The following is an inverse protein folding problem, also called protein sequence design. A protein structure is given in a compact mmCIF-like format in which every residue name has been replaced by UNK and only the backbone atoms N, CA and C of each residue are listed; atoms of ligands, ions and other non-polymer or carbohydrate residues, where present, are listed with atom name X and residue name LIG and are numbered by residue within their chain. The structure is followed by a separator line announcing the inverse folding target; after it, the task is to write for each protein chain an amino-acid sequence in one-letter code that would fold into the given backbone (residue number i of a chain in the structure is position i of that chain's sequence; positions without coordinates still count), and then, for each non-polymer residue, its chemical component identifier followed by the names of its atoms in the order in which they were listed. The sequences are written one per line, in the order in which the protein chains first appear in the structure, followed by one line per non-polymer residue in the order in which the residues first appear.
data_IF_778172066194
#
_entry.id   IF_778172066194
#
_cell.length_a   1.000
_cell.length_b   1.000
_cell.length_c   1.000
_cell.angle_alpha   90.00
_cell.angle_beta   90.00
_cell.angle_gamma   90.00
#
_symmetry.space_group_name_H-M   'P 1'
#
loop_
_entity.id
_entity.type
_entity.pdbx_description
1 polymer ?
#
# COMPACT_ATOMS: atom_id res chain seq x y z
N UNK A 1 17.97 78.21 0.57
CA UNK A 1 18.96 78.37 -0.43
C UNK A 1 20.52 78.60 -0.30
N UNK A 2 21.23 77.88 -1.20
CA UNK A 2 20.85 76.40 -2.52
C UNK A 2 22.53 75.79 -1.95
N UNK A 3 22.56 74.68 -2.54
CA UNK A 3 23.91 73.81 -2.67
C UNK A 3 23.37 72.87 -3.73
N UNK A 4 23.20 72.47 -4.77
CA UNK A 4 23.16 71.79 -6.01
C UNK A 4 24.78 71.14 -5.93
N UNK A 5 24.88 70.27 -7.09
CA UNK A 5 26.06 69.45 -7.35
C UNK A 5 26.09 68.07 -6.68
N UNK A 6 27.11 67.14 -7.62
CA UNK A 6 26.68 66.70 -8.88
C UNK A 6 27.12 65.08 -8.25
N UNK A 7 26.68 64.19 -9.21
CA UNK A 7 27.12 62.74 -9.53
C UNK A 7 27.68 61.81 -8.43
N UNK A 8 27.11 60.42 -8.79
CA UNK A 8 27.81 58.97 -8.82
C UNK A 8 26.71 57.91 -8.98
N UNK A 9 26.46 57.34 -9.93
CA UNK A 9 25.82 56.37 -10.55
C UNK A 9 27.35 55.26 -9.75
N UNK A 10 26.46 54.40 -8.62
CA UNK A 10 26.91 53.26 -8.10
C UNK A 10 25.92 51.98 -8.34
N UNK A 11 26.61 51.09 -9.28
CA UNK A 11 25.78 49.80 -9.88
C UNK A 11 25.79 48.89 -8.79
N UNK A 12 25.07 47.54 -8.78
CA UNK A 12 25.06 46.67 -7.74
C UNK A 12 24.19 46.38 -6.84
N UNK A 13 23.07 45.63 -6.40
CA UNK A 13 23.35 43.88 -6.33
C UNK A 13 21.50 43.43 -6.19
N UNK A 14 21.43 42.68 -7.00
CA UNK A 14 20.44 41.84 -7.14
C UNK A 14 20.77 40.79 -6.22
N UNK A 15 19.60 40.72 -4.82
CA UNK A 15 19.61 39.71 -3.87
C UNK A 15 18.24 39.00 -3.88
N UNK A 16 18.64 38.28 -4.89
CA UNK A 16 17.91 37.07 -4.99
C UNK A 16 17.71 36.31 -3.36
N UNK A 17 16.68 36.41 -3.05
CA UNK A 17 16.42 35.30 -1.54
C UNK A 17 15.67 34.28 -2.40
N UNK A 18 16.04 33.15 -2.86
CA UNK A 18 15.95 32.11 -2.54
C UNK A 18 15.68 31.23 -1.74
N UNK A 19 14.24 31.16 -1.10
CA UNK A 19 14.13 30.47 -0.16
C UNK A 19 14.13 28.99 -0.45
N UNK A 20 15.31 28.87 -0.25
CA UNK A 20 15.16 26.86 -0.86
C UNK A 20 14.08 25.95 0.94
N UNK A 21 13.43 25.91 0.49
CA UNK A 21 12.85 25.14 1.92
C UNK A 21 13.06 23.84 0.84
N UNK A 22 14.49 23.22 1.67
CA UNK A 22 14.24 21.96 2.10
C UNK A 22 13.78 21.68 2.95
N UNK A 23 12.08 21.19 2.40
CA UNK A 23 11.49 20.22 3.31
C UNK A 23 11.98 18.35 2.42
N UNK A 24 12.66 18.42 3.82
CA UNK A 24 12.94 17.07 4.19
C UNK A 24 11.64 16.17 4.77
N UNK A 25 10.70 16.25 3.64
CA UNK A 25 9.79 14.88 3.59
C UNK A 25 10.41 13.77 3.29
N UNK A 26 10.61 13.02 4.70
CA UNK A 26 10.64 11.36 4.79
C UNK A 26 9.35 10.75 4.26
N UNK A 27 9.99 10.47 2.81
CA UNK A 27 8.64 10.32 2.46
C UNK A 27 8.48 8.36 2.69
N UNK A 28 7.10 8.33 3.45
CA UNK A 28 6.80 6.97 4.41
C UNK A 28 7.01 5.87 3.05
N UNK A 29 7.47 4.50 3.51
CA UNK A 29 7.73 3.35 2.79
C UNK A 29 6.86 3.41 2.23
N UNK A 30 6.91 3.35 0.51
CA UNK A 30 5.74 2.76 -0.57
C UNK A 30 5.19 1.54 -0.05
N UNK A 31 3.52 1.20 0.57
CA UNK A 31 3.07 0.25 0.74
C UNK A 31 2.36 -0.62 -0.30
N UNK A 32 2.60 -2.05 -0.32
CA UNK A 32 1.98 -2.94 -1.39
C UNK A 32 1.53 -3.82 -1.09
N UNK A 33 0.53 -4.58 -1.75
CA UNK A 33 0.45 -6.24 -1.64
C UNK A 33 0.33 -6.85 -2.40
N UNK A 34 1.12 -7.79 -2.70
CA UNK A 34 1.25 -9.06 -3.27
C UNK A 34 0.26 -9.71 -3.26
N UNK A 35 -0.44 -11.06 -3.78
CA UNK A 35 -0.89 -12.16 -3.91
C UNK A 35 -0.54 -13.13 -4.54
N UNK A 36 -0.35 -14.05 -4.19
CA UNK A 36 0.02 -15.58 -4.98
C UNK A 36 -1.07 -16.47 -4.15
N UNK A 37 -1.69 -17.37 -5.45
CA UNK A 37 -2.45 -18.45 -5.58
C UNK A 37 -1.73 -20.04 -5.68
N UNK A 38 -1.88 -20.59 -4.79
CA UNK A 38 -1.30 -21.78 -5.50
C UNK A 38 -2.40 -23.32 -5.25
N UNK A 39 -2.85 -23.82 -6.38
CA UNK A 39 -3.86 -24.96 -6.98
C UNK A 39 -3.45 -26.01 -6.55
N UNK A 40 -4.00 -26.70 -5.57
CA UNK A 40 -3.47 -28.06 -5.59
C UNK A 40 -4.21 -29.43 -6.02
N UNK A 41 -4.13 -30.27 -6.43
CA UNK A 41 -4.67 -31.69 -7.01
C UNK A 41 -5.54 -31.96 -6.34
N UNK A 42 -5.63 -32.09 -4.49
CA UNK A 42 -6.62 -31.96 -3.79
C UNK A 42 -8.03 -31.06 -3.74
N UNK A 43 -8.03 -30.11 -5.00
CA UNK A 43 -8.94 -29.23 -4.86
C UNK A 43 -9.09 -28.44 -3.95
N UNK A 44 -7.78 -27.61 -3.20
CA UNK A 44 -7.53 -27.25 -2.43
C UNK A 44 -6.43 -26.07 -3.07
N UNK A 45 -6.80 -24.50 -2.68
CA UNK A 45 -6.21 -23.40 -2.86
C UNK A 45 -5.47 -22.36 -1.73
N UNK A 46 -3.95 -22.91 -1.52
CA UNK A 46 -3.30 -21.46 -0.75
C UNK A 46 -3.46 -20.39 -1.35
N UNK A 47 -3.59 -19.30 -0.81
CA UNK A 47 -3.22 -17.87 -0.75
C UNK A 47 -2.62 -17.72 0.07
N UNK A 48 -1.14 -16.97 -0.78
CA UNK A 48 0.03 -16.03 0.04
C UNK A 48 -0.40 -14.71 0.02
N UNK A 49 -0.32 -13.76 0.93
CA UNK A 49 -0.30 -12.51 0.65
C UNK A 49 0.64 -11.61 1.35
N UNK A 50 1.67 -10.98 -0.09
CA UNK A 50 3.18 -10.64 0.87
C UNK A 50 2.76 -9.14 0.94
N UNK A 51 2.67 -8.72 2.33
CA UNK A 51 2.91 -6.94 2.61
C UNK A 51 3.81 -6.28 2.93
N UNK A 52 3.90 -5.32 2.19
CA UNK A 52 5.24 -4.15 2.24
C UNK A 52 4.83 -3.24 2.93
N UNK A 53 5.54 -2.48 4.11
CA UNK A 53 5.69 -1.24 4.75
C UNK A 53 4.32 -1.16 5.64
N UNK A 54 3.69 -2.04 6.25
CA UNK A 54 2.99 -2.47 7.23
C UNK A 54 3.20 -3.87 7.95
N UNK A 55 3.30 -4.19 9.17
CA UNK A 55 3.36 -5.17 10.11
C UNK A 55 1.99 -5.79 9.82
N UNK A 56 1.85 -6.80 9.79
CA UNK A 56 0.80 -7.38 9.97
C UNK A 56 0.69 -7.79 11.42
N UNK A 57 -0.83 -8.05 12.50
CA UNK A 57 -1.18 -8.61 13.59
C UNK A 57 -0.46 -7.63 14.54
N UNK A 58 -0.02 -6.24 14.03
CA UNK A 58 0.60 -4.71 14.58
C UNK A 58 -0.24 -3.83 14.40
N UNK A 59 0.07 -3.39 13.15
CA UNK A 59 -0.52 -2.54 12.18
C UNK A 59 -1.58 -2.88 11.41
N UNK A 60 -2.08 -3.79 10.91
CA UNK A 60 -2.56 -4.24 10.21
C UNK A 60 -3.47 -5.79 10.26
N UNK A 61 -4.13 -6.35 9.69
CA UNK A 61 -4.73 -7.72 9.41
C UNK A 61 -4.46 -7.76 7.57
N UNK A 62 -4.91 -9.05 7.47
CA UNK A 62 -5.82 -9.50 6.08
C UNK A 62 -7.18 -10.01 6.46
N UNK A 63 -7.97 -9.22 5.44
CA UNK A 63 -9.21 -10.46 4.32
C UNK A 63 -9.39 -10.69 3.29
N UNK A 64 -10.14 -11.96 3.27
CA UNK A 64 -10.16 -13.04 2.16
C UNK A 64 -11.67 -13.13 2.15
N UNK A 65 -11.75 -12.68 0.65
CA UNK A 65 -13.50 -13.69 0.30
C UNK A 65 -13.51 -14.37 -0.67
N UNK A 66 -13.49 -15.37 -1.01
CA UNK A 66 -13.84 -16.51 -2.13
C UNK A 66 -14.89 -15.89 -3.30
N UNK A 67 -14.95 -16.01 -3.73
CA UNK A 67 -16.35 -15.68 -5.41
C UNK A 67 -17.28 -14.88 -4.58
N UNK A 68 -16.78 -13.99 -3.94
CA UNK A 68 -17.62 -12.76 -3.16
C UNK A 68 -18.55 -13.52 -1.87
N UNK A 69 -17.72 -14.51 -1.26
CA UNK A 69 -18.66 -14.97 -0.37
C UNK A 69 -18.32 -14.76 1.15
N UNK A 70 -18.38 -15.29 2.38
CA UNK A 70 -17.92 -15.12 3.45
C UNK A 70 -16.64 -14.83 3.63
N UNK A 71 -16.54 -13.21 3.94
CA UNK A 71 -15.41 -13.25 4.86
C UNK A 71 -14.48 -13.64 5.66
N UNK A 72 -12.94 -13.39 5.19
CA UNK A 72 -12.11 -14.41 6.12
C UNK A 72 -11.25 -13.27 6.76
N UNK A 73 -11.22 -13.34 8.11
CA UNK A 73 -10.42 -12.41 8.77
C UNK A 73 -9.01 -13.08 9.20
N UNK A 74 -7.81 -12.51 8.91
CA UNK A 74 -6.60 -13.36 9.69
C UNK A 74 -5.95 -12.58 10.53
N UNK A 75 -6.17 -13.57 12.01
CA UNK A 75 -5.87 -12.92 13.08
C UNK A 75 -4.97 -13.92 13.94
N UNK A 76 -4.84 -15.06 13.28
CA UNK A 76 -4.22 -15.68 13.86
C UNK A 76 -3.08 -16.34 13.39
N UNK A 77 -1.78 -16.68 13.65
CA UNK A 77 -0.41 -17.14 13.40
C UNK A 77 -1.35 -18.68 12.47
N UNK A 78 -0.73 -18.36 10.89
CA UNK A 78 0.14 -17.57 10.52
C UNK A 78 -0.91 -16.45 9.65
N UNK A 79 -0.30 -15.14 9.68
CA UNK A 79 -0.90 -14.13 9.18
C UNK A 79 -0.83 -13.88 8.36
N UNK A 80 -0.51 -14.51 7.15
CA UNK A 80 -0.26 -14.16 5.51
C UNK A 80 -0.57 -15.05 4.92
N UNK A 81 -1.20 -16.17 5.14
CA UNK A 81 -1.30 -17.59 4.54
C UNK A 81 -2.97 -17.98 4.89
N UNK A 82 -3.48 -18.26 3.78
CA UNK A 82 -4.86 -19.14 4.40
C UNK A 82 -5.21 -20.34 3.25
N UNK A 83 -5.95 -21.17 3.69
CA UNK A 83 -6.29 -22.62 2.21
C UNK A 83 -7.88 -22.36 2.73
N UNK A 84 -8.43 -22.40 1.30
CA UNK A 84 -9.45 -22.65 0.58
C UNK A 84 -9.74 -24.05 0.51
N UNK A 85 -10.29 -25.02 1.15
CA UNK A 85 -10.36 -26.57 0.95
C UNK A 85 -11.95 -26.76 0.50
N UNK A 86 -11.48 -28.37 -0.67
CA UNK A 86 -13.07 -29.00 -1.23
C UNK A 86 -13.74 -27.47 -2.04
N UNK A 87 -12.75 -27.03 -2.92
CA UNK A 87 -13.57 -26.13 -3.82
C UNK A 87 -14.04 -27.22 -5.06
N UNK A 88 -15.54 -26.33 -5.53
CA UNK A 88 -15.28 -26.95 -6.54
C UNK A 88 -14.69 -27.23 -7.75
N UNK A 89 -14.61 -27.93 -8.83
CA UNK A 89 -14.12 -27.72 -9.76
C UNK A 89 -14.11 -26.14 -10.84
N UNK A 90 -13.62 -25.75 -11.42
CA UNK A 90 -14.14 -24.46 -12.30
C UNK A 90 -13.13 -23.38 -11.60
N UNK A 91 -13.96 -22.22 -12.47
CA UNK A 91 -13.48 -20.84 -11.98
C UNK A 91 -13.65 -19.94 -10.61
N UNK A 92 -12.79 -20.07 -10.21
CA UNK A 92 -12.82 -18.55 -8.85
C UNK A 92 -12.02 -17.71 -9.09
N UNK A 93 -12.43 -16.71 -7.78
CA UNK A 93 -11.49 -15.41 -7.66
C UNK A 93 -11.75 -15.29 -5.94
N UNK A 94 -10.61 -14.91 -5.82
CA UNK A 94 -10.14 -14.65 -4.34
C UNK A 94 -10.27 -12.98 -4.19
N UNK A 95 -10.42 -12.10 -3.24
CA UNK A 95 -10.23 -10.67 -3.55
C UNK A 95 -9.30 -11.38 -1.74
N UNK A 96 -8.40 -10.27 -1.77
CA UNK A 96 -7.60 -10.27 -0.73
C UNK A 96 -7.72 -8.52 -0.19
N UNK A 97 -7.87 -8.15 1.21
CA UNK A 97 -7.51 -6.71 1.22
C UNK A 97 -6.93 -6.67 2.74
N UNK A 98 -6.08 -5.43 2.57
CA UNK A 98 -5.76 -4.63 3.82
C UNK A 98 -6.49 -3.98 4.51
N UNK A 99 -6.75 -3.76 5.99
CA UNK A 99 -7.19 -3.39 6.85
C UNK A 99 -6.03 -2.64 8.04
N UNK A 100 -6.32 -1.86 8.93
CA UNK A 100 -5.66 -1.91 10.07
C UNK A 100 -6.56 -1.82 11.43
N UNK A 101 -6.06 -1.86 12.57
CA UNK A 101 -6.43 -2.90 13.78
C UNK A 101 -8.09 -2.28 13.72
N UNK A 102 -8.17 -1.19 13.87
CA UNK A 102 -9.85 -0.78 14.02
C UNK A 102 -10.84 -0.87 12.37
N UNK A 103 -10.57 -2.07 11.61
CA UNK A 103 -11.25 -2.93 10.48
C UNK A 103 -11.57 -1.53 9.15
N UNK A 104 -10.65 -0.13 9.06
CA UNK A 104 -10.37 0.21 8.30
C UNK A 104 -9.80 -0.06 6.88
N UNK A 105 -10.28 0.17 5.56
CA UNK A 105 -9.63 0.08 4.47
C UNK A 105 -8.17 0.66 4.38
N UNK A 106 -7.18 -0.01 4.12
CA UNK A 106 -5.97 0.96 3.97
C UNK A 106 -5.76 1.04 2.44
N UNK A 107 -6.59 0.70 1.51
CA UNK A 107 -7.15 0.85 -0.03
C UNK A 107 -5.54 0.00 -0.61
N UNK A 108 -5.24 -0.95 0.34
CA UNK A 108 -4.33 -2.41 -0.32
C UNK A 108 -5.14 -3.53 -0.55
N UNK A 109 -5.45 -3.63 -2.01
CA UNK A 109 -6.21 -5.04 -2.01
C UNK A 109 -5.99 -5.44 -3.73
N UNK A 110 -6.43 -6.95 -3.63
CA UNK A 110 -5.81 -7.48 -4.92
C UNK A 110 -6.88 -8.46 -4.89
N UNK A 111 -7.50 -8.88 -6.68
CA UNK A 111 -8.33 -9.68 -7.11
C UNK A 111 -7.71 -10.83 -8.08
N UNK A 112 -7.36 -11.94 -7.70
CA UNK A 112 -6.75 -13.10 -8.18
C UNK A 112 -7.86 -14.33 -8.98
N UNK A 113 -8.10 -14.66 -9.94
CA UNK A 113 -8.58 -15.17 -10.41
C UNK A 113 -7.87 -16.74 -10.89
N UNK A 114 -8.36 -18.01 -10.47
CA UNK A 114 -7.85 -19.22 -10.75
C UNK A 114 -8.49 -20.13 -11.16
N UNK A 115 -8.19 -21.25 -11.64
CA UNK A 115 -9.33 -22.72 -12.04
C UNK A 115 -8.67 -24.12 -11.15
N UNK A 116 -9.91 -24.39 -10.42
CA UNK A 116 -9.68 -25.66 -9.58
C UNK A 116 -9.95 -26.60 -10.70
N UNK A 117 -8.90 -27.66 -11.02
CA UNK A 117 -9.39 -28.84 -11.45
C UNK A 117 -10.40 -29.61 -11.40
#
# INVERSE_FOLDING_TARGET
MEQRWRRAAALLSLLALVLAGCGSGSRAPARSLEVTVTVHPDRSAEVVATVTGLALGQDSHLHLSLNGGPEVMLMTEPLDRYWFRNLPPGEHEVRVWVTDQAHRPLNLEKTVRFTVP
#
